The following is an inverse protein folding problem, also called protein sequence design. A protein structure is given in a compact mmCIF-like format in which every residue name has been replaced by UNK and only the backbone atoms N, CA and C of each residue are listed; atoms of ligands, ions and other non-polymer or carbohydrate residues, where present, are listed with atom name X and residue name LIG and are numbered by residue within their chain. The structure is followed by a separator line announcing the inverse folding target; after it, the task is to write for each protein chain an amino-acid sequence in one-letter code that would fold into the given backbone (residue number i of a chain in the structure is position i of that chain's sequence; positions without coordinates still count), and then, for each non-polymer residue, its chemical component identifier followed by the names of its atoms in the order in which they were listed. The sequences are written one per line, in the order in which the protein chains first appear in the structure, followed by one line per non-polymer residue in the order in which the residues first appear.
data_IF_413001971029
#
_entry.id   IF_413001971029
#
_cell.length_a   1.000
_cell.length_b   1.000
_cell.length_c   1.000
_cell.angle_alpha   90.00
_cell.angle_beta   90.00
_cell.angle_gamma   90.00
#
_symmetry.space_group_name_H-M   'P 1'
#
loop_
_entity.id
_entity.type
_entity.pdbx_description
1 polymer ?
#
# COMPACT_ATOMS: atom_id res chain seq x y z
N UNK A 1 -2.86 9.20 0.59
CA UNK A 1 -3.46 7.67 0.46
C UNK A 1 -4.46 7.40 1.47
N UNK A 2 -3.87 6.70 2.75
CA UNK A 2 -4.88 5.78 3.20
C UNK A 2 -5.98 6.88 4.01
N UNK A 3 -6.17 7.90 4.09
CA UNK A 3 -6.94 8.71 4.53
C UNK A 3 -8.05 8.98 3.62
N UNK A 4 -8.21 9.46 2.62
CA UNK A 4 -8.15 9.24 1.00
C UNK A 4 -9.51 8.04 0.72
N UNK A 5 -8.60 6.80 1.21
CA UNK A 5 -9.47 5.47 0.93
C UNK A 5 -9.65 4.89 2.24
N UNK A 6 -10.34 5.63 3.55
CA UNK A 6 -11.07 5.92 4.54
C UNK A 6 -12.37 6.61 4.41
N UNK A 7 -12.09 7.69 3.65
CA UNK A 7 -12.51 8.45 3.61
C UNK A 7 -14.13 7.74 1.81
N UNK A 8 -13.15 7.70 1.26
CA UNK A 8 -14.36 6.84 -0.01
C UNK A 8 -15.12 5.44 0.37
N UNK A 9 -14.55 4.97 1.48
CA UNK A 9 -14.87 3.84 2.34
C UNK A 9 -16.44 4.03 2.85
N UNK A 10 -16.24 5.30 3.73
CA UNK A 10 -17.58 6.11 4.65
C UNK A 10 -18.59 6.31 3.26
N UNK A 11 -18.03 7.41 2.18
CA UNK A 11 -18.90 8.07 2.15
C UNK A 11 -19.63 6.67 0.88
N UNK A 12 -19.13 5.80 0.40
CA UNK A 12 -19.85 4.93 0.13
C UNK A 12 -21.03 4.39 0.69
N UNK A 13 -20.57 3.92 2.04
CA UNK A 13 -21.76 3.33 2.87
C UNK A 13 -22.23 3.97 3.51
N UNK A 14 -22.35 5.98 3.54
CA UNK A 14 -23.33 6.58 3.89
C UNK A 14 -24.35 6.91 2.40
N UNK A 15 -23.63 6.37 1.32
CA UNK A 15 -24.90 6.60 0.49
C UNK A 15 -25.55 5.99 0.16
N UNK A 16 -24.99 4.60 0.15
CA UNK A 16 -25.97 3.30 -0.04
C UNK A 16 -27.01 3.26 0.91
N UNK A 17 -26.47 3.45 2.47
CA UNK A 17 -27.46 3.18 3.70
C UNK A 17 -27.49 4.56 4.69
N UNK A 18 -28.13 4.79 4.49
CA UNK A 18 -28.40 6.62 5.15
C UNK A 18 -28.64 6.26 6.29
N UNK A 19 -27.84 6.61 7.33
CA UNK A 19 -27.60 6.72 9.12
C UNK A 19 -28.19 5.11 9.69
N UNK A 20 -28.31 4.00 8.46
CA UNK A 20 -27.67 2.90 9.30
C UNK A 20 -26.76 1.90 9.80
N UNK A 21 -25.44 2.83 9.49
CA UNK A 21 -24.22 2.18 9.75
C UNK A 21 -23.41 3.27 10.47
N UNK A 22 -22.78 3.14 11.97
CA UNK A 22 -22.14 3.85 12.47
C UNK A 22 -20.68 3.69 12.36
N UNK A 23 -19.64 4.13 12.64
CA UNK A 23 -17.83 3.84 12.16
C UNK A 23 -17.44 4.13 12.88
N UNK A 24 -16.22 3.67 13.66
CA UNK A 24 -15.57 3.85 14.67
C UNK A 24 -13.84 3.66 13.95
N UNK A 25 -13.50 4.93 13.83
CA UNK A 25 -12.01 4.68 13.27
C UNK A 25 -10.72 5.05 14.56
N UNK A 26 -9.76 4.17 14.14
CA UNK A 26 -8.92 4.23 14.49
C UNK A 26 -7.61 3.97 13.90
N UNK A 27 -6.65 4.69 13.97
CA UNK A 27 -5.22 5.25 13.63
C UNK A 27 -4.57 4.39 14.24
N UNK A 28 -3.24 3.30 13.88
CA UNK A 28 -2.84 2.53 14.77
C UNK A 28 -1.29 3.21 14.54
N UNK A 29 -1.35 4.84 13.56
CA UNK A 29 0.35 5.61 13.42
C UNK A 29 1.31 4.39 12.92
N UNK A 30 1.00 3.77 11.91
CA UNK A 30 2.28 3.12 11.70
C UNK A 30 2.72 1.84 11.98
N UNK A 31 2.37 1.95 13.61
CA UNK A 31 3.01 0.75 14.48
C UNK A 31 2.02 -0.73 14.45
N UNK A 32 2.38 -1.79 13.83
CA UNK A 32 1.85 -2.71 13.70
C UNK A 32 1.28 -3.32 14.87
N UNK A 33 2.04 -2.73 16.60
CA UNK A 33 1.55 -3.41 17.51
C UNK A 33 0.32 -2.83 17.85
N UNK A 34 0.12 -1.40 17.89
CA UNK A 34 -1.37 -0.77 17.76
C UNK A 34 -1.90 -1.45 16.93
N UNK A 35 -1.98 -1.45 15.65
CA UNK A 35 -3.02 -2.82 14.89
C UNK A 35 -3.36 -4.03 15.75
N UNK A 36 -2.89 -4.66 16.39
CA UNK A 36 -3.25 -5.79 16.91
C UNK A 36 -4.06 -5.10 18.22
N UNK A 37 -4.07 -4.17 18.82
CA UNK A 37 -4.45 -3.64 20.09
C UNK A 37 -5.85 -3.25 19.50
N UNK A 38 -6.07 -2.32 18.71
CA UNK A 38 -7.27 -1.82 18.26
C UNK A 38 -8.27 -2.84 17.21
N UNK A 39 -7.52 -3.45 16.51
CA UNK A 39 -8.25 -5.02 16.03
C UNK A 39 -9.13 -6.09 17.22
N UNK A 40 -8.39 -6.34 18.27
CA UNK A 40 -9.19 -6.81 19.75
C UNK A 40 -9.67 -6.06 20.37
N UNK A 41 -9.83 -4.56 20.05
CA UNK A 41 -10.92 -4.13 20.54
C UNK A 41 -12.07 -4.48 20.05
N UNK A 42 -12.15 -4.55 18.86
CA UNK A 42 -13.47 -4.38 17.82
C UNK A 42 -13.73 -5.83 17.76
N UNK A 43 -13.16 -6.36 18.00
CA UNK A 43 -13.51 -8.24 18.26
C UNK A 43 -14.29 -8.18 19.10
N UNK A 44 -13.89 -7.35 20.47
CA UNK A 44 -14.48 -7.45 21.78
C UNK A 44 -15.76 -7.04 21.81
N UNK A 45 -16.25 -5.69 20.61
CA UNK A 45 -17.39 -4.81 20.58
C UNK A 45 -18.00 -5.43 20.18
N UNK A 46 -17.78 -6.57 19.00
CA UNK A 46 -18.66 -7.32 18.39
C UNK A 46 -19.38 -6.31 17.54
N UNK A 47 -18.07 -5.72 16.50
CA UNK A 47 -18.45 -5.09 15.13
C UNK A 47 -18.90 -6.01 14.37
N UNK A 48 -19.83 -5.66 13.10
CA UNK A 48 -20.13 -6.28 12.33
C UNK A 48 -19.39 -6.71 10.82
N UNK A 49 -18.32 -5.40 10.90
CA UNK A 49 -17.08 -5.37 10.11
C UNK A 49 -16.21 -4.85 10.20
N UNK A 50 -15.34 -5.34 9.69
CA UNK A 50 -13.79 -4.52 9.67
C UNK A 50 -13.52 -4.37 8.40
N UNK A 51 -13.34 -2.93 8.44
CA UNK A 51 -12.48 -2.26 7.37
C UNK A 51 -10.98 -2.24 7.29
N UNK A 52 -9.80 -2.96 7.05
CA UNK A 52 -8.38 -2.97 7.50
C UNK A 52 -7.68 -2.30 6.25
N UNK A 53 -7.32 -1.06 6.44
CA UNK A 53 -6.30 -0.09 5.73
C UNK A 53 -5.08 -0.45 5.79
N UNK A 54 -4.16 -0.88 4.77
CA UNK A 54 -2.91 -1.67 4.56
C UNK A 54 -1.95 -2.89 5.48
N UNK A 55 -1.67 -2.98 4.55
CA UNK A 55 -1.02 -4.69 5.25
C UNK A 55 -0.86 -5.22 6.51
N UNK A 56 -0.60 -3.91 7.52
CA UNK A 56 -0.12 -4.48 8.48
C UNK A 56 -1.51 -4.38 9.32
N UNK A 57 -2.74 -3.38 9.00
CA UNK A 57 -3.82 -3.78 9.75
C UNK A 57 -4.55 -5.18 9.29
N UNK A 58 -4.69 -5.24 7.55
CA UNK A 58 -5.03 -6.91 7.37
C UNK A 58 -4.45 -7.83 7.96
N UNK A 59 -3.17 -8.03 8.25
CA UNK A 59 -2.60 -8.82 8.91
C UNK A 59 -2.62 -9.24 10.45
N UNK A 60 -3.03 -8.06 10.95
CA UNK A 60 -3.38 -8.05 12.28
C UNK A 60 -5.44 -8.53 12.42
N UNK A 61 -5.80 -7.91 11.74
CA UNK A 61 -7.41 -8.40 11.21
C UNK A 61 -7.55 -10.04 11.47
N UNK A 62 -6.69 -10.47 10.42
CA UNK A 62 -6.59 -11.87 9.92
C UNK A 62 -5.96 -12.61 11.05
N UNK A 63 -5.40 -12.28 11.84
CA UNK A 63 -5.08 -12.80 13.07
C UNK A 63 -6.20 -13.19 14.06
N UNK A 64 -6.78 -11.59 14.08
CA UNK A 64 -7.82 -11.52 15.29
C UNK A 64 -8.99 -12.20 15.54
N UNK A 65 -9.64 -12.69 13.88
CA UNK A 65 -10.92 -13.26 13.83
C UNK A 65 -11.05 -13.86 12.71
N UNK A 66 -11.92 -15.20 12.72
CA UNK A 66 -12.23 -15.88 11.46
C UNK A 66 -13.45 -15.89 11.52
N UNK A 67 -14.27 -14.99 12.13
CA UNK A 67 -15.69 -14.76 12.34
C UNK A 67 -16.92 -13.65 11.94
N UNK A 68 -15.76 -12.31 12.31
CA UNK A 68 -15.87 -11.20 11.38
C UNK A 68 -15.56 -10.58 10.26
N UNK A 69 -16.40 -10.13 9.39
CA UNK A 69 -15.87 -10.26 7.97
C UNK A 69 -15.16 -8.89 7.87
N UNK A 70 -13.68 -9.08 7.35
CA UNK A 70 -12.76 -8.14 7.10
C UNK A 70 -12.76 -7.96 5.52
N UNK A 71 -12.86 -6.35 5.38
CA UNK A 71 -12.54 -5.70 3.76
C UNK A 71 -11.11 -5.41 4.02
N UNK A 72 -10.04 -5.75 3.32
CA UNK A 72 -9.02 -4.96 3.04
C UNK A 72 -9.29 -4.23 2.16
N UNK A 73 -8.32 -2.82 2.31
CA UNK A 73 -8.17 -1.80 1.13
C UNK A 73 -6.74 -0.81 1.29
N UNK A 74 -6.15 -0.36 0.47
CA UNK A 74 -4.94 -0.06 0.16
C UNK A 74 -3.81 -1.10 0.78
N UNK A 75 -4.33 -2.46 -0.15
CA UNK A 75 -3.06 -3.63 0.17
C UNK A 75 -2.64 -3.99 -1.43
N UNK A 76 -1.22 -3.84 -0.98
CA UNK A 76 -0.77 -4.08 -2.55
C UNK A 76 -0.41 -5.27 -2.75
N UNK A 77 -0.29 -6.99 -2.14
CA UNK A 77 -0.34 -7.66 -2.47
C UNK A 77 -0.84 -9.25 -0.98
N UNK A 78 -2.18 -9.53 -1.37
CA UNK A 78 -3.00 -10.32 -0.67
C UNK A 78 -2.17 -11.30 -0.01
N UNK A 79 -1.68 -12.29 -1.00
CA UNK A 79 -1.07 -13.39 -1.01
C UNK A 79 0.42 -13.21 -0.30
N UNK A 80 1.53 -12.16 -0.39
CA UNK A 80 1.81 -11.47 0.73
C UNK A 80 1.53 -11.24 1.67
N UNK A 81 0.30 -10.83 2.09
CA UNK A 81 0.30 -10.07 3.18
C UNK A 81 -0.54 -11.24 4.03
N UNK A 82 -0.72 -12.21 4.01
CA UNK A 82 -1.52 -13.74 4.31
C UNK A 82 -0.90 -14.55 3.89
N UNK A 83 0.39 -14.82 3.88
CA UNK A 83 1.56 -15.64 3.35
C UNK A 83 0.54 -16.80 2.70
N UNK A 84 -0.53 -16.45 1.74
CA UNK A 84 -0.79 -17.51 0.74
C UNK A 84 -0.37 -18.52 -0.37
N UNK A 85 0.04 -19.38 -0.33
CA UNK A 85 0.48 -20.24 -1.41
C UNK A 85 -0.61 -20.09 -2.80
N UNK A 86 -0.10 -20.17 -4.09
CA UNK A 86 -0.82 -20.12 -5.31
C UNK A 86 -2.48 -18.86 -5.05
N UNK A 87 -2.31 -17.85 -4.59
CA UNK A 87 -3.05 -17.08 -4.54
C UNK A 87 -3.87 -16.47 -5.98
N UNK A 88 -4.59 -17.05 -6.13
CA UNK A 88 -5.59 -17.02 -7.51
C UNK A 88 -6.49 -15.79 -7.76
N UNK A 89 -6.74 -14.65 -6.85
CA UNK A 89 -7.19 -13.36 -6.69
C UNK A 89 -8.57 -14.10 -5.81
N UNK A 90 -8.72 -14.86 -5.25
CA UNK A 90 -9.59 -14.99 -3.98
C UNK A 90 -8.76 -14.99 -2.44
N UNK A 91 -9.27 -14.52 -1.22
CA UNK A 91 -8.93 -14.98 -0.10
C UNK A 91 -9.70 -16.34 0.33
N UNK A 92 -10.68 -15.98 0.40
CA UNK A 92 -11.57 -17.40 0.78
C UNK A 92 -12.02 -16.45 2.53
N UNK A 93 -12.60 -17.87 3.28
CA UNK A 93 -12.32 -17.19 4.42
C UNK A 93 -13.71 -16.45 4.98
N UNK A 94 -13.31 -15.77 5.66
CA UNK A 94 -14.16 -14.19 6.19
C UNK A 94 -13.32 -12.91 5.56
N UNK A 95 -12.72 -12.81 4.12
CA UNK A 95 -11.45 -11.93 3.86
C UNK A 95 -11.75 -11.45 2.38
N UNK A 96 -11.91 -10.52 2.21
CA UNK A 96 -11.91 -10.01 0.91
C UNK A 96 -11.39 -8.83 0.61
N UNK A 97 -11.28 -7.89 0.07
CA UNK A 97 -11.14 -6.28 -0.34
C UNK A 97 -10.77 -5.72 -1.88
N UNK A 98 -9.99 -4.97 -1.43
CA UNK A 98 -9.23 -4.08 -2.92
C UNK A 98 -7.63 -3.91 -2.91
N UNK A 99 -6.99 -3.94 -3.90
CA UNK A 99 -5.63 -3.83 -4.36
C UNK A 99 -5.29 -2.69 -4.56
N UNK A 100 -4.31 -1.87 -3.99
CA UNK A 100 -3.46 -0.94 -4.67
C UNK A 100 -2.54 -1.11 -5.45
N UNK A 101 -2.11 -2.60 -6.05
CA UNK A 101 -1.27 -2.49 -6.83
C UNK A 101 -1.55 -2.10 -8.35
N UNK A 102 -0.54 -0.81 -8.55
CA UNK A 102 -0.73 -0.61 -10.03
C UNK A 102 0.39 -1.08 -10.52
N UNK A 103 0.42 -1.28 -11.62
CA UNK A 103 1.41 -2.45 -13.25
C UNK A 103 2.66 -1.54 -12.95
N UNK A 104 3.18 -2.62 -11.95
CA UNK A 104 4.67 -2.20 -11.53
C UNK A 104 6.01 -2.31 -12.74
N UNK A 105 5.23 -2.83 -13.77
CA UNK A 105 6.25 -3.19 -15.17
C UNK A 105 6.01 -1.76 -16.10
N UNK A 106 4.79 -1.25 -15.81
CA UNK A 106 4.82 0.44 -16.35
C UNK A 106 5.70 1.31 -15.54
N UNK A 107 5.04 1.17 -14.61
CA UNK A 107 6.11 2.05 -13.51
C UNK A 107 8.21 1.60 -13.79
N UNK A 108 8.52 0.64 -13.87
CA UNK A 108 9.44 0.37 -14.81
C UNK A 108 10.03 0.74 -16.16
N UNK A 109 8.72 1.33 -16.32
CA UNK A 109 9.04 1.50 -18.38
C UNK A 109 9.20 3.66 -18.13
N UNK A 110 8.24 3.55 -17.33
CA UNK A 110 8.41 5.28 -17.10
C UNK A 110 9.78 5.38 -16.65
N UNK A 111 11.03 5.01 -16.05
CA UNK A 111 11.88 5.55 -15.70
C UNK A 111 12.98 5.22 -16.68
N UNK A 112 12.48 4.52 -17.74
CA UNK A 112 13.55 4.49 -18.95
C UNK A 112 12.57 5.05 -19.88
N UNK A 113 11.68 5.57 -20.17
CA UNK A 113 11.25 6.62 -21.08
C UNK A 113 10.93 7.71 -20.87
N UNK A 114 11.26 8.30 -19.46
CA UNK A 114 11.46 9.87 -18.76
C UNK A 114 13.36 9.81 -18.58
N UNK A 115 14.32 8.73 -18.51
CA UNK A 115 15.13 9.22 -17.81
C UNK A 115 16.28 7.50 -19.18
N UNK A 116 16.05 7.91 -20.57
CA UNK A 116 16.82 7.02 -21.62
C UNK A 116 18.16 7.02 -21.03
N UNK A 117 18.97 7.92 -20.48
CA UNK A 117 20.09 7.99 -20.56
C UNK A 117 20.82 7.27 -18.97
N UNK A 118 19.53 7.24 -18.12
CA UNK A 118 19.94 5.88 -16.77
C UNK A 118 20.22 5.12 -16.66
N UNK A 119 21.36 4.51 -16.10
CA UNK A 119 21.79 3.21 -16.31
C UNK A 119 21.81 2.57 -14.80
N UNK A 120 21.81 3.47 -14.10
CA UNK A 120 21.76 3.11 -12.38
C UNK A 120 20.48 3.07 -11.74
N UNK A 121 19.52 2.49 -11.57
CA UNK A 121 18.26 3.14 -10.18
C UNK A 121 18.89 2.25 -8.67
N UNK A 122 18.99 3.20 -8.00
CA UNK A 122 18.60 2.97 -6.68
C UNK A 122 16.43 2.46 -6.37
N UNK A 123 16.90 1.44 -5.63
CA UNK A 123 15.39 0.88 -5.29
C UNK A 123 15.45 1.65 -3.91
N UNK A 124 15.18 2.23 -3.48
CA UNK A 124 15.21 2.91 -1.93
C UNK A 124 13.32 2.64 -1.09
N UNK A 125 13.34 1.75 -0.15
CA UNK A 125 12.42 1.26 0.43
C UNK A 125 12.52 1.00 2.07
N UNK A 126 11.29 0.74 2.84
CA UNK A 126 11.60 0.12 4.39
C UNK A 126 11.51 -1.70 3.99
N UNK A 127 12.27 -2.22 4.75
CA UNK A 127 12.70 -3.60 4.67
C UNK A 127 11.94 -4.61 5.87
N UNK A 128 11.37 -3.42 6.51
CA UNK A 128 10.34 -4.44 7.39
C UNK A 128 8.93 -4.31 7.28
N UNK A 129 9.01 -3.94 5.88
CA UNK A 129 7.51 -3.42 5.21
C UNK A 129 7.02 -4.65 4.09
N UNK A 130 6.69 -6.14 3.98
CA UNK A 130 6.42 -6.79 3.07
C UNK A 130 5.65 -6.62 1.51
N UNK A 131 5.41 -5.41 1.06
CA UNK A 131 4.36 -5.04 0.45
C UNK A 131 5.93 -4.48 -0.27
N UNK A 132 6.53 -3.83 0.35
CA UNK A 132 7.37 -2.27 -0.31
C UNK A 132 8.46 -3.77 -0.77
N UNK A 133 8.92 -4.45 -0.15
CA UNK A 133 9.99 -5.38 -0.22
C UNK A 133 8.91 -6.16 -1.85
N UNK A 134 8.01 -6.91 -1.53
CA UNK A 134 7.34 -7.60 -2.76
C UNK A 134 7.70 -6.32 -4.28
N UNK A 135 7.27 -5.33 -4.23
CA UNK A 135 7.32 -3.95 -5.44
C UNK A 135 8.97 -3.95 -5.75
N UNK A 136 9.60 -4.13 -5.00
CA UNK A 136 11.13 -4.18 -5.14
C UNK A 136 11.58 -4.96 -6.46
N UNK A 137 11.37 -6.39 -5.89
CA UNK A 137 12.13 -7.50 -6.35
C UNK A 137 11.48 -7.33 -7.63
N UNK A 138 9.78 -7.12 -8.25
CA UNK A 138 9.04 -6.89 -9.36
C UNK A 138 9.95 -6.48 -10.45
N UNK A 139 10.13 -4.73 -9.63
CA UNK A 139 10.61 -3.76 -10.38
C UNK A 139 12.22 -3.92 -10.56
N UNK A 140 12.92 -4.39 -10.18
CA UNK A 140 14.35 -4.93 -9.86
C UNK A 140 14.51 -5.88 -11.47
N UNK A 141 13.24 -7.08 -11.32
CA UNK A 141 13.38 -7.83 -12.41
C UNK A 141 12.75 -7.05 -13.78
N UNK A 142 12.22 -6.41 -13.84
CA UNK A 142 11.62 -5.75 -15.14
C UNK A 142 13.11 -4.80 -15.82
N UNK A 143 13.36 -3.72 -15.08
CA UNK A 143 14.43 -2.62 -15.19
C UNK A 143 16.01 -3.69 -15.38
N UNK A 144 15.81 -5.17 -15.05
CA UNK A 144 17.22 -5.98 -15.26
C UNK A 144 16.83 -6.29 -16.46
N UNK A 145 15.82 -6.91 -17.14
CA UNK A 145 15.09 -7.16 -18.26
C UNK A 145 15.53 -6.01 -19.46
N UNK A 146 15.57 -4.68 -19.16
CA UNK A 146 15.85 -3.59 -20.21
C UNK A 146 17.44 -3.14 -19.52
N UNK A 147 18.25 -3.70 -18.96
CA UNK A 147 19.64 -3.97 -18.97
C UNK A 147 19.98 -2.91 -18.00
N UNK A 148 19.06 -2.24 -17.02
CA UNK A 148 19.18 -1.14 -16.34
C UNK A 148 20.44 -2.20 -14.88
N UNK A 149 20.88 -1.33 -14.67
CA UNK A 149 21.80 -1.46 -13.05
C UNK A 149 20.58 -1.21 -11.82
N UNK A 150 20.15 -2.19 -11.49
CA UNK A 150 19.92 -1.75 -10.08
C UNK A 150 20.17 -1.95 -8.56
N UNK A 151 20.08 -1.65 -7.58
CA UNK A 151 20.99 -1.71 -6.19
C UNK A 151 19.68 -1.29 -5.37
N UNK A 152 19.84 -1.89 -4.40
CA UNK A 152 18.55 -1.86 -3.07
C UNK A 152 19.20 -0.59 -2.26
N UNK A 153 18.48 -0.40 -1.56
CA UNK A 153 19.15 0.68 -0.47
C UNK A 153 17.84 0.92 -0.06
N UNK A 154 18.01 -0.10 1.46
CA UNK A 154 16.61 -0.53 2.53
C UNK A 154 16.97 0.67 3.99
N UNK A 155 15.99 1.54 4.46
CA UNK A 155 15.49 1.68 6.16
C UNK A 155 14.94 0.87 6.63
N UNK A 156 14.80 0.58 7.80
CA UNK A 156 14.23 0.08 8.83
C UNK A 156 13.01 0.74 9.43
N UNK A 157 13.07 2.00 9.77
CA UNK A 157 12.18 3.09 10.30
C UNK A 157 12.77 4.67 10.04
N UNK A 158 11.93 5.38 10.36
CA UNK A 158 12.41 6.47 10.19
C UNK A 158 13.79 7.42 9.96
N UNK A 159 14.15 6.54 11.11
CA UNK A 159 15.56 7.09 11.55
C UNK A 159 16.94 7.33 10.98
N UNK A 160 16.71 5.83 10.11
CA UNK A 160 17.43 5.92 9.27
C UNK A 160 17.36 6.48 7.76
N UNK A 161 15.87 6.70 7.42
CA UNK A 161 15.25 7.03 6.12
C UNK A 161 16.36 8.04 5.42
N UNK A 162 17.46 9.04 6.25
CA UNK A 162 17.94 10.25 5.45
C UNK A 162 19.17 9.72 4.87
N UNK A 163 20.02 8.75 5.84
CA UNK A 163 21.02 8.48 5.66
C UNK A 163 21.15 7.05 4.51
N UNK A 164 20.22 6.58 4.47
CA UNK A 164 20.10 5.51 3.07
C UNK A 164 19.59 6.36 1.88
N UNK A 165 18.92 7.81 2.29
CA UNK A 165 18.28 8.19 0.64
C UNK A 165 20.38 8.90 0.30
N UNK A 166 20.67 9.28 1.33
CA UNK A 166 21.80 10.16 0.81
C UNK A 166 22.75 8.99 -0.18
N UNK A 167 22.83 7.79 0.43
CA UNK A 167 23.49 6.80 0.15
C UNK A 167 23.02 6.49 -1.28
N UNK A 168 21.64 6.20 -1.78
CA UNK A 168 20.70 6.14 -2.80
C UNK A 168 21.15 7.20 -3.87
N UNK A 169 21.20 8.58 -3.44
CA UNK A 169 21.55 9.93 -4.22
C UNK A 169 22.96 9.46 -4.97
N UNK A 170 23.97 9.22 -4.11
CA UNK A 170 25.70 8.87 -3.70
C UNK A 170 26.07 8.16 -5.17
N UNK A 171 25.21 6.85 -5.30
CA UNK A 171 24.54 6.31 -6.17
C UNK A 171 23.86 5.75 -7.98
N UNK A 172 22.79 6.64 -7.45
CA UNK A 172 22.02 6.69 -8.49
C UNK A 172 22.14 7.38 -9.62
N UNK A 173 21.52 7.41 -11.44
CA UNK A 173 20.97 7.98 -11.79
C UNK A 173 19.36 8.30 -11.46
N UNK A 174 18.94 7.62 -10.83
CA UNK A 174 17.32 7.88 -10.66
C UNK A 174 17.18 6.79 -9.36
N UNK A 175 16.28 7.08 -8.30
CA UNK A 175 15.68 6.78 -7.33
C UNK A 175 13.97 5.92 -7.42
N UNK A 176 14.23 4.81 -7.18
CA UNK A 176 12.27 4.26 -7.53
C UNK A 176 11.49 4.01 -6.02
N UNK A 177 11.15 4.63 -5.72
CA UNK A 177 10.43 4.59 -4.15
C UNK A 177 8.71 3.82 -4.73
N UNK A 178 8.85 2.93 -4.04
CA UNK A 178 7.31 1.71 -3.89
C UNK A 178 6.45 2.27 -3.19
N UNK A 179 5.50 1.96 -3.45
CA UNK A 179 4.49 2.40 -2.24
C UNK A 179 4.28 1.70 -0.86
N UNK A 180 4.73 2.58 0.10
CA UNK A 180 5.60 2.78 1.57
C UNK A 180 5.29 3.56 2.55
N UNK A 181 4.38 3.19 3.15
CA UNK A 181 4.25 4.04 4.33
C UNK A 181 4.72 4.87 5.00
N UNK A 182 6.82 4.16 5.32
CA UNK A 182 7.19 5.03 6.02
C UNK A 182 8.00 5.67 5.22
N UNK A 183 8.25 5.46 3.59
CA UNK A 183 8.47 6.55 2.70
C UNK A 183 7.72 7.46 2.83
N UNK A 184 6.25 7.69 2.74
CA UNK A 184 5.36 8.43 2.48
C UNK A 184 5.14 9.32 3.61
N UNK A 185 5.49 9.20 5.11
CA UNK A 185 5.68 9.65 6.07
C UNK A 185 6.74 10.79 5.83
N UNK A 186 8.06 10.12 5.25
CA UNK A 186 9.37 11.24 5.08
C UNK A 186 9.81 11.78 4.00
N UNK A 187 8.65 12.18 3.24
CA UNK A 187 8.86 12.71 1.99
C UNK A 187 9.52 13.47 2.25
N UNK A 188 9.62 14.83 3.00
CA UNK A 188 10.40 15.80 3.14
C UNK A 188 11.88 15.71 3.67
N UNK A 189 11.88 14.49 4.03
CA UNK A 189 13.90 14.19 4.26
C UNK A 189 14.00 13.52 3.12
N UNK A 190 13.66 12.72 2.48
CA UNK A 190 14.07 12.24 1.20
C UNK A 190 14.35 13.68 -0.03
N UNK A 191 13.30 13.97 -0.16
CA UNK A 191 13.55 15.58 -0.84
C UNK A 191 14.82 16.51 -0.53
N UNK A 192 14.82 16.63 0.54
CA UNK A 192 16.06 17.22 0.89
C UNK A 192 16.85 17.00 0.64
N UNK A 193 17.00 15.90 0.20
CA UNK A 193 18.67 14.99 -0.19
C UNK A 193 18.43 14.99 -1.62
N UNK A 194 17.40 14.13 -2.35
CA UNK A 194 17.20 14.00 -4.16
C UNK A 194 17.49 15.32 -4.69
N UNK A 195 16.34 16.44 -4.12
CA UNK A 195 16.52 17.71 -4.65
C UNK A 195 17.93 18.47 -4.96
N UNK A 196 18.84 18.79 -3.62
CA UNK A 196 19.99 19.27 -4.35
C UNK A 196 21.06 18.14 -4.70
N UNK A 197 20.89 17.25 -4.57
CA UNK A 197 21.79 16.38 -5.21
C UNK A 197 21.01 15.99 -6.98
N UNK A 198 19.67 16.51 -7.08
CA UNK A 198 19.60 16.49 -8.74
C UNK A 198 19.20 15.03 -9.32
N UNK A 199 18.90 14.43 -7.86
CA UNK A 199 18.45 12.76 -8.63
C UNK A 199 17.09 12.82 -8.23
N UNK A 200 16.87 12.77 -9.91
CA UNK A 200 15.00 12.27 -9.96
C UNK A 200 14.72 10.80 -9.31
N UNK A 201 13.42 11.37 -8.54
CA UNK A 201 12.33 9.44 -8.02
C UNK A 201 11.15 9.53 -8.39
N UNK A 202 11.13 8.57 -9.44
CA UNK A 202 10.03 7.66 -10.21
C UNK A 202 9.19 7.22 -8.59
N UNK A 203 8.07 7.42 -8.47
CA UNK A 203 7.33 6.97 -7.11
C UNK A 203 5.96 6.13 -7.44
N UNK A 204 5.82 5.27 -6.38
CA UNK A 204 5.04 3.86 -6.79
C UNK A 204 3.46 4.58 -6.24
N UNK A 205 2.88 6.02 -6.03
CA UNK A 205 1.86 6.27 -5.26
C UNK A 205 2.32 8.20 -5.45
N UNK A 206 1.14 8.54 -5.16
CA UNK A 206 1.10 9.91 -5.48
C UNK A 206 1.44 10.60 -4.37
N UNK A 207 1.25 10.18 -2.97
CA UNK A 207 1.46 11.23 -1.65
C UNK A 207 2.95 11.11 -1.76
N UNK A 208 3.51 10.31 -2.36
CA UNK A 208 4.89 10.23 -2.05
C UNK A 208 5.34 11.04 -3.13
N UNK A 209 4.85 10.61 -4.60
CA UNK A 209 5.14 11.58 -5.39
C UNK A 209 5.04 13.33 -5.49
N UNK A 210 4.11 13.60 -4.75
CA UNK A 210 4.25 14.95 -4.03
C UNK A 210 5.18 15.87 -3.54
N UNK A 211 5.32 14.54 -2.50
CA UNK A 211 6.30 15.41 -1.71
C UNK A 211 7.99 15.37 -1.85
N UNK A 212 8.11 14.35 -3.11
CA UNK A 212 10.04 13.89 -3.14
C UNK A 212 10.20 13.70 -4.58
N UNK A 213 9.06 13.46 -5.37
CA UNK A 213 9.42 12.78 -6.71
C UNK A 213 8.72 13.47 -7.96
N UNK A 214 9.34 12.77 -9.08
CA UNK A 214 9.14 13.85 -10.31
C UNK A 214 7.74 13.06 -10.95
N UNK A 215 7.45 12.11 -10.91
CA UNK A 215 6.83 10.93 -11.71
C UNK A 215 6.09 9.89 -10.52
N UNK A 216 4.83 9.24 -11.08
CA UNK A 216 4.23 8.44 -10.80
C UNK A 216 2.87 7.60 -11.43
N UNK A 217 2.83 6.49 -11.50
CA UNK A 217 1.52 6.00 -12.28
C UNK A 217 1.16 5.20 -11.20
N UNK A 218 0.28 5.69 -10.50
CA UNK A 218 -0.89 5.43 -9.40
C UNK A 218 -2.19 5.79 -10.06
N UNK A 219 -2.67 4.91 -8.82
CA UNK A 219 -4.45 4.87 -8.62
C UNK A 219 -5.19 5.85 -7.41
N UNK A 220 -6.32 6.16 -7.99
CA UNK A 220 -7.42 7.03 -6.75
C UNK A 220 -7.63 6.34 -5.25
N UNK A 221 -6.66 6.58 -4.20
CA UNK A 221 -7.43 6.16 -2.96
C UNK A 221 -8.49 6.43 -2.96
N UNK A 222 -8.91 7.22 -2.87
CA UNK A 222 -10.45 7.48 -2.69
C UNK A 222 -11.43 6.86 -3.49
N UNK A 223 -11.14 6.44 -4.41
CA UNK A 223 -11.76 5.07 -5.35
C UNK A 223 -11.40 4.15 -5.25
N UNK A 224 -10.17 3.57 -4.84
CA UNK A 224 -10.22 2.29 -4.28
C UNK A 224 -11.01 2.05 -2.42
N UNK A 225 -10.84 2.99 -1.99
CA UNK A 225 -12.12 2.99 -0.42
C UNK A 225 -13.18 3.36 -0.89
N UNK A 226 -13.69 3.96 -2.30
CA UNK A 226 -15.25 3.72 -2.15
C UNK A 226 -15.60 2.16 -2.99
N UNK A 227 -14.72 1.76 -3.69
CA UNK A 227 -14.93 0.45 -4.22
C UNK A 227 -15.16 -0.53 -2.60
N UNK A 228 -14.12 -0.58 -1.94
CA UNK A 228 -14.36 -1.45 -0.82
C UNK A 228 -15.96 -1.38 -0.31
N UNK A 229 -16.32 0.13 0.09
CA UNK A 229 -17.03 0.82 0.53
C UNK A 229 -18.49 -0.46 0.05
N UNK A 230 -18.47 -0.22 -1.01
CA UNK A 230 -19.63 -0.57 -2.09
C UNK A 230 -19.55 -2.30 -1.83
N UNK A 231 -18.11 -2.93 -1.14
CA UNK A 231 -18.00 -4.29 -1.54
C UNK A 231 -18.73 -4.74 0.05
N UNK A 232 -18.53 -3.73 0.97
CA UNK A 232 -19.06 -3.71 2.14
C UNK A 232 -20.88 -3.57 2.50
N UNK A 233 -21.18 -2.56 1.61
CA UNK A 233 -22.46 -2.56 1.50
C UNK A 233 -23.20 -3.74 1.00
N UNK A 234 -22.70 -4.64 0.07
CA UNK A 234 -22.94 -5.84 -0.48
C UNK A 234 -23.03 -7.32 0.65
N UNK A 235 -22.14 -7.11 1.55
CA UNK A 235 -21.91 -7.94 2.32
C UNK A 235 -22.63 -7.55 3.42
N UNK A 236 -23.22 -6.41 3.85
CA UNK A 236 -24.27 -5.58 5.24
C UNK A 236 -25.69 -6.17 4.87
N UNK A 237 -25.88 -6.58 3.58
CA UNK A 237 -27.33 -6.58 3.04
C UNK A 237 -27.43 -7.82 3.23
N UNK A 238 -26.38 -8.63 2.82
CA UNK A 238 -26.39 -10.43 2.70
C UNK A 238 -26.84 -10.65 1.26
N UNK A 239 -26.34 -9.94 0.25
CA UNK A 239 -26.45 -9.79 -1.17
C UNK A 239 -24.91 -10.92 -1.84
N UNK A 240 -23.84 -10.54 -0.94
CA UNK A 240 -22.75 -11.51 -1.33
C UNK A 240 -22.34 -12.57 0.06
N UNK A 241 -21.66 -13.17 -0.21
CA UNK A 241 -21.04 -14.10 0.52
C UNK A 241 -19.28 -13.56 0.36
N UNK A 242 -18.69 -12.84 1.47
CA UNK A 242 -17.23 -12.27 1.05
C UNK A 242 -16.69 -13.82 0.95
N UNK A 243 -16.67 -14.95 1.78
CA UNK A 243 -15.99 -16.13 1.06
C UNK A 243 -15.63 -16.34 -0.40
N UNK A 244 -16.82 -16.17 -1.22
CA UNK A 244 -16.55 -16.23 -2.52
C UNK A 244 -16.06 -14.55 -3.45
N UNK A 245 -16.48 -13.55 -3.16
CA UNK A 245 -15.99 -12.23 -3.33
C UNK A 245 -14.20 -12.46 -3.51
N UNK A 246 -13.63 -11.81 -4.87
CA UNK A 246 -12.55 -11.92 -5.30
C UNK A 246 -12.04 -10.54 -4.87
N UNK A 247 -10.46 -10.63 -4.80
CA UNK A 247 -10.23 -8.87 -4.47
C UNK A 247 -10.55 -7.84 -6.12
N UNK A 248 -10.79 -6.88 -5.45
CA UNK A 248 -10.64 -5.91 -6.97
C UNK A 248 -9.43 -4.73 -6.94
N UNK A 249 -9.61 -4.40 -7.81
CA UNK A 249 -8.29 -3.52 -8.40
C UNK A 249 -8.92 -2.02 -9.09
#
# INVERSE_FOLDING_TARGET
ALDAATQGFIDALNEALPGQVTFENKNASGEANNCGTIVNGFVSEGVDLIMANATAALTAAASATADIPILGTSITAYGVALDLDDFDGTVGGNISGTSDLADLSQQADMITEWFPEAKKVALLFCSAKPNSSYQIQEVATCLANKGIETKEFAFTDSNDVASVTQSAADYADVVYLPTDNIAASNTEAIANILVPAGVPAICGEEGICSGCGVATLSISYYDLGYTTGEMAVKILNGESDISTMPIEY
#
